data_IF_018530544159
#
_entry.id   IF_018530544159
#
_cell.length_a   1.000
_cell.length_b   1.000
_cell.length_c   1.000
_cell.angle_alpha   90.00
_cell.angle_beta   90.00
_cell.angle_gamma   90.00
#
_symmetry.space_group_name_H-M   'P 1'
#
loop_
_entity.id
_entity.type
_entity.pdbx_description
1 polymer ?
#
# COMPACT_ATOMS: atom_id res chain seq x y z
N UNK A 1 0.80 41.01 -23.38
CA UNK A 1 0.17 39.91 -22.61
C UNK A 1 0.91 38.55 -22.51
N UNK A 2 1.74 38.39 -23.29
CA UNK A 2 2.47 36.89 -22.88
C UNK A 2 3.47 36.83 -22.06
N UNK A 3 4.16 37.93 -21.41
CA UNK A 3 5.16 37.70 -20.16
C UNK A 3 4.11 37.43 -19.18
N UNK A 4 3.43 37.45 -18.98
CA UNK A 4 2.10 37.32 -17.82
C UNK A 4 2.03 35.68 -17.59
N UNK A 5 1.96 34.90 -18.56
CA UNK A 5 1.52 33.49 -18.96
C UNK A 5 2.62 32.68 -18.28
N UNK A 6 3.81 32.96 -18.78
CA UNK A 6 5.43 32.47 -18.40
C UNK A 6 5.67 32.43 -16.97
N UNK A 7 5.28 33.63 -16.28
CA UNK A 7 5.96 33.50 -14.67
C UNK A 7 4.94 32.82 -14.10
N UNK A 8 3.57 32.42 -14.51
CA UNK A 8 2.76 31.74 -13.22
C UNK A 8 3.15 29.98 -13.46
N UNK A 9 2.99 29.44 -15.02
CA UNK A 9 3.74 28.13 -15.57
C UNK A 9 4.85 28.21 -14.83
N UNK A 10 5.76 28.86 -14.41
CA UNK A 10 7.37 28.89 -13.77
C UNK A 10 6.85 28.63 -12.33
N UNK A 11 5.87 29.12 -11.74
CA UNK A 11 5.67 29.53 -10.33
C UNK A 11 4.31 28.15 -10.00
N UNK A 12 3.66 27.22 -10.79
CA UNK A 12 3.42 26.30 -10.48
C UNK A 12 3.93 24.89 -10.39
N UNK A 13 5.17 24.95 -11.45
CA UNK A 13 6.05 24.11 -11.25
C UNK A 13 7.02 23.96 -10.11
N UNK A 14 7.22 25.13 -9.85
CA UNK A 14 8.05 25.17 -8.19
C UNK A 14 7.35 25.20 -7.25
N UNK A 15 5.94 25.76 -7.26
CA UNK A 15 5.02 25.13 -5.38
C UNK A 15 4.28 24.23 -5.84
N UNK A 16 4.54 22.69 -5.35
CA UNK A 16 3.71 21.50 -5.39
C UNK A 16 2.82 21.58 -4.07
N UNK A 17 1.34 21.23 -4.72
CA UNK A 17 0.36 20.98 -3.19
C UNK A 17 1.18 20.73 -1.84
N UNK A 18 0.53 21.82 -1.38
CA UNK A 18 1.28 20.80 0.64
C UNK A 18 0.66 20.02 1.29
N UNK A 19 2.12 18.98 1.81
CA UNK A 19 1.07 17.74 2.31
C UNK A 19 0.53 18.33 3.33
N UNK A 20 0.84 19.58 4.09
CA UNK A 20 -0.16 19.36 5.09
C UNK A 20 -0.75 21.47 4.67
N UNK A 21 -2.28 21.15 5.06
CA UNK A 21 -3.03 22.59 4.50
C UNK A 21 -4.18 22.52 5.85
N UNK A 22 -4.24 23.89 6.16
CA UNK A 22 -5.28 24.30 7.22
C UNK A 22 -5.71 25.33 6.68
N UNK A 23 -7.77 24.98 6.27
CA UNK A 23 -8.27 25.90 5.97
C UNK A 23 -9.10 26.08 7.06
N UNK A 24 -10.28 27.11 7.05
CA UNK A 24 -10.78 27.56 7.75
C UNK A 24 -11.96 28.17 7.26
N UNK A 25 -13.21 27.38 7.17
CA UNK A 25 -15.05 27.86 6.72
C UNK A 25 -15.32 29.39 7.57
N UNK A 26 -15.33 30.35 6.50
CA UNK A 26 -15.25 31.07 7.22
C UNK A 26 -17.34 31.98 6.63
N UNK A 27 -18.12 32.04 7.88
CA UNK A 27 -18.97 32.80 7.81
C UNK A 27 -19.02 34.00 8.81
N UNK A 28 -19.71 34.74 7.66
CA UNK A 28 -19.67 36.40 8.27
C UNK A 28 -21.11 36.80 8.02
N UNK A 29 -21.48 37.24 9.42
CA UNK A 29 -22.92 37.99 9.85
C UNK A 29 -22.63 39.61 9.69
N UNK A 30 -22.95 40.38 9.20
CA UNK A 30 -22.93 42.28 8.97
C UNK A 30 -23.72 42.42 10.07
N UNK A 31 -23.57 42.51 10.94
CA UNK A 31 -24.19 44.09 11.55
C UNK A 31 -23.93 44.95 11.62
N UNK A 32 -24.97 45.79 11.22
CA UNK A 32 -25.03 47.14 11.22
C UNK A 32 -25.57 48.08 12.60
N UNK A 33 -24.65 48.70 13.13
CA UNK A 33 -24.73 49.23 14.09
C UNK A 33 -25.45 50.66 13.77
N UNK A 34 -26.89 50.91 14.09
CA UNK A 34 -27.67 51.48 13.61
C UNK A 34 -27.52 53.09 15.09
N UNK A 35 -27.38 52.17 16.07
CA UNK A 35 -27.45 53.15 17.30
C UNK A 35 -26.65 54.29 17.40
N UNK A 36 -25.71 54.55 16.74
CA UNK A 36 -24.92 55.84 16.55
C UNK A 36 -26.10 56.89 15.40
N UNK A 37 -26.90 57.38 16.12
CA UNK A 37 -27.90 58.53 15.38
C UNK A 37 -26.80 60.04 15.61
N UNK A 38 -26.25 60.03 14.85
CA UNK A 38 -25.38 61.41 15.04
C UNK A 38 -25.50 62.45 15.00
N UNK A 39 -26.10 63.47 15.76
CA UNK A 39 -26.89 64.59 15.70
C UNK A 39 -26.25 65.81 15.51
N UNK A 40 -24.16 65.47 14.91
CA UNK A 40 -23.72 66.60 14.54
C UNK A 40 -23.53 66.28 12.74
N UNK A 41 -23.48 67.72 12.70
CA UNK A 41 -22.93 67.99 10.73
C UNK A 41 -21.53 67.60 10.71
N UNK A 42 -20.75 67.15 11.74
CA UNK A 42 -19.20 66.46 11.44
C UNK A 42 -19.13 65.24 12.25
N UNK A 43 -20.39 64.20 11.93
CA UNK A 43 -19.89 63.13 12.47
C UNK A 43 -19.23 61.96 11.58
N UNK A 44 -18.23 61.98 11.52
CA UNK A 44 -17.34 60.90 10.75
C UNK A 44 -16.32 60.11 11.10
N UNK A 45 -17.22 59.40 11.77
CA UNK A 45 -16.34 57.76 12.75
C UNK A 45 -16.80 56.70 11.86
N UNK A 46 -16.13 56.27 11.26
CA UNK A 46 -16.31 54.60 10.90
C UNK A 46 -15.20 53.86 11.32
N UNK A 47 -16.36 53.36 12.24
CA UNK A 47 -15.94 52.57 13.20
C UNK A 47 -16.20 51.05 12.74
N UNK A 48 -15.26 49.96 12.37
CA UNK A 48 -15.85 48.65 12.26
C UNK A 48 -14.88 47.95 13.21
N UNK A 49 -15.91 47.28 13.97
CA UNK A 49 -15.82 46.17 14.84
C UNK A 49 -16.11 44.80 14.00
N UNK A 50 -15.00 43.83 14.10
CA UNK A 50 -14.83 42.71 13.85
C UNK A 50 -14.47 41.80 14.69
N UNK A 51 -15.39 40.87 14.83
CA UNK A 51 -15.85 39.77 15.98
C UNK A 51 -15.91 38.31 15.57
N UNK A 52 -14.19 37.49 15.69
CA UNK A 52 -14.15 35.87 15.83
C UNK A 52 -14.60 35.05 16.59
N UNK A 53 -15.39 34.90 16.09
CA UNK A 53 -16.17 33.76 16.96
C UNK A 53 -15.91 32.26 15.92
N UNK A 54 -15.40 31.23 16.85
CA UNK A 54 -15.39 30.00 16.53
C UNK A 54 -16.90 29.35 16.71
N UNK A 55 -17.99 29.16 15.91
CA UNK A 55 -18.89 28.81 15.99
C UNK A 55 -19.38 27.08 16.77
N UNK A 56 -18.05 26.25 16.04
CA UNK A 56 -17.88 25.00 16.69
C UNK A 56 -16.26 24.76 16.55
N UNK A 57 -15.68 24.21 17.41
CA UNK A 57 -14.55 23.36 17.54
C UNK A 57 -14.01 21.62 17.02
N UNK A 58 -14.82 21.69 15.70
CA UNK A 58 -15.26 20.33 15.06
C UNK A 58 -13.81 21.14 14.27
N UNK A 59 -12.59 20.40 14.83
CA UNK A 59 -11.47 19.99 13.43
C UNK A 59 -12.11 18.84 12.47
N UNK A 60 -11.96 19.07 10.99
CA UNK A 60 -12.03 17.74 10.10
C UNK A 60 -10.58 17.67 9.80
N UNK A 61 -9.88 16.43 10.08
CA UNK A 61 -8.99 15.94 9.85
C UNK A 61 -9.22 15.43 8.34
N UNK A 62 -8.48 16.05 7.15
CA UNK A 62 -8.47 15.17 5.69
C UNK A 62 -7.27 14.35 5.63
N UNK A 63 -7.05 13.19 5.95
CA UNK A 63 -5.73 12.76 5.78
C UNK A 63 -5.94 11.23 4.99
N UNK A 64 -4.90 11.79 3.61
CA UNK A 64 -4.63 10.79 2.65
C UNK A 64 -3.76 9.66 2.36
N UNK A 65 -4.66 8.47 3.05
CA UNK A 65 -3.70 7.41 2.95
C UNK A 65 -3.60 6.48 1.91
N UNK A 66 -2.13 5.76 1.80
CA UNK A 66 -2.08 5.29 0.74
C UNK A 66 -3.03 3.99 0.92
N UNK A 67 -3.52 3.54 -0.63
CA UNK A 67 -4.62 2.25 -0.62
C UNK A 67 -4.10 0.61 -0.70
N UNK A 68 -2.59 1.01 -0.97
CA UNK A 68 -1.99 -0.44 -0.71
C UNK A 68 -0.50 -0.08 -0.47
N UNK A 69 0.17 -0.73 0.63
CA UNK A 69 1.27 -0.86 0.90
C UNK A 69 1.77 -1.61 0.03
N UNK A 70 3.30 -1.52 0.40
CA UNK A 70 4.30 -2.89 -0.01
C UNK A 70 4.15 -3.98 0.75
N UNK A 71 3.77 -3.82 1.77
CA UNK A 71 3.54 -5.14 3.06
C UNK A 71 2.66 -6.12 1.82
N UNK A 72 1.59 -5.53 1.78
CA UNK A 72 0.17 -6.31 1.07
C UNK A 72 0.67 -7.03 -0.02
N UNK A 73 1.10 -6.45 -0.97
CA UNK A 73 1.39 -6.95 -1.94
C UNK A 73 2.46 -8.08 -1.74
N UNK A 74 3.85 -7.80 -0.95
CA UNK A 74 4.55 -8.64 -1.00
C UNK A 74 3.36 -10.73 -0.07
N UNK A 75 2.45 -10.04 0.86
CA UNK A 75 1.74 -10.63 1.43
C UNK A 75 0.62 -11.56 0.65
N UNK A 76 0.70 -10.82 -0.86
CA UNK A 76 -0.22 -11.82 -1.88
C UNK A 76 0.31 -12.35 -2.76
N UNK A 77 2.11 -12.13 -3.01
CA UNK A 77 2.48 -12.48 -3.94
C UNK A 77 3.12 -14.10 -2.91
N UNK A 78 3.68 -13.96 -1.78
CA UNK A 78 4.13 -14.63 -0.71
C UNK A 78 3.06 -15.83 -0.81
N UNK A 79 1.55 -15.84 -0.66
CA UNK A 79 0.57 -16.67 -0.19
C UNK A 79 0.66 -17.45 -1.72
N UNK A 80 0.38 -16.87 -2.68
CA UNK A 80 0.33 -17.87 -3.87
C UNK A 80 1.34 -18.51 -4.00
N UNK A 81 2.51 -18.15 -4.29
CA UNK A 81 3.84 -18.89 -4.62
C UNK A 81 3.86 -20.27 -3.42
N UNK A 82 3.63 -19.76 -2.27
CA UNK A 82 4.01 -20.83 -0.79
C UNK A 82 2.63 -21.98 -1.10
N UNK A 83 1.48 -21.69 -1.54
CA UNK A 83 0.34 -22.33 -2.37
C UNK A 83 1.06 -23.61 -3.24
N UNK A 84 1.72 -23.05 -4.40
CA UNK A 84 2.35 -23.64 -5.15
C UNK A 84 3.40 -24.30 -5.24
N UNK A 85 4.25 -23.84 -4.40
CA UNK A 85 5.78 -24.54 -4.25
C UNK A 85 5.41 -25.61 -3.14
N UNK A 86 3.78 -24.92 -1.72
CA UNK A 86 3.74 -26.84 -1.17
C UNK A 86 3.52 -27.64 -2.02
N UNK A 87 2.71 -27.79 -2.98
CA UNK A 87 1.99 -28.37 -4.14
C UNK A 87 3.07 -29.24 -4.49
N UNK A 88 3.71 -28.33 -4.98
CA UNK A 88 5.00 -29.08 -6.02
C UNK A 88 6.04 -29.74 -5.18
N UNK A 89 6.13 -29.43 -3.38
CA UNK A 89 7.29 -30.55 -3.13
C UNK A 89 6.29 -31.50 -2.61
N UNK A 90 5.04 -31.73 -2.13
CA UNK A 90 4.05 -32.91 -1.93
C UNK A 90 4.77 -33.72 -3.23
N UNK A 91 4.57 -33.14 -4.49
CA UNK A 91 4.81 -33.84 -5.47
C UNK A 91 5.75 -34.50 -5.57
N UNK A 92 7.03 -33.92 -5.13
CA UNK A 92 8.66 -34.18 -5.17
C UNK A 92 8.72 -35.41 -4.24
N UNK A 93 8.29 -35.06 -3.40
CA UNK A 93 8.12 -35.91 -1.98
C UNK A 93 7.56 -37.89 -2.48
N UNK A 94 6.52 -37.75 -3.47
CA UNK A 94 6.09 -39.20 -3.33
C UNK A 94 6.55 -39.40 -4.74
N UNK A 95 7.23 -38.56 -5.93
CA UNK A 95 8.19 -38.88 -6.47
C UNK A 95 9.85 -39.96 -5.77
N UNK A 96 10.21 -38.83 -5.11
CA UNK A 96 11.40 -39.03 -3.89
C UNK A 96 11.46 -40.81 -3.29
N UNK A 97 9.86 -41.13 -2.69
CA UNK A 97 10.02 -42.43 -2.29
C UNK A 97 9.83 -43.65 -3.66
N UNK A 98 9.14 -43.14 -4.54
CA UNK A 98 9.26 -43.66 -5.89
C UNK A 98 10.75 -44.23 -5.68
N UNK A 99 11.41 -43.96 -6.36
CA UNK A 99 13.01 -43.75 -6.94
C UNK A 99 13.33 -44.43 -5.95
N UNK A 100 13.73 -44.12 -4.28
CA UNK A 100 14.15 -45.01 -3.40
C UNK A 100 13.72 -46.42 -3.86
N UNK A 101 12.23 -46.78 -3.52
CA UNK A 101 11.91 -47.34 -4.10
C UNK A 101 12.10 -48.64 -4.92
N UNK A 102 12.69 -48.11 -6.30
CA UNK A 102 12.71 -48.42 -7.32
C UNK A 102 14.37 -48.92 -7.20
N UNK A 103 14.96 -48.23 -6.48
CA UNK A 103 16.47 -48.34 -6.57
C UNK A 103 16.77 -49.78 -5.12
N UNK A 104 16.25 -49.48 -4.12
CA UNK A 104 15.99 -50.52 -3.44
C UNK A 104 15.65 -52.11 -4.43
N UNK A 105 14.56 -52.11 -5.03
CA UNK A 105 13.98 -52.86 -5.81
C UNK A 105 15.17 -53.53 -6.85
N UNK A 106 15.63 -52.97 -8.13
CA UNK A 106 17.09 -52.98 -8.58
C UNK A 106 18.10 -53.85 -8.23
N UNK A 107 17.98 -52.93 -7.22
CA UNK A 107 19.89 -53.34 -6.00
C UNK A 107 19.44 -55.12 -5.45
N UNK A 108 17.81 -55.01 -5.33
CA UNK A 108 17.54 -56.58 -4.73
C UNK A 108 17.39 -57.31 -6.10
N UNK A 109 17.19 -57.54 -7.22
CA UNK A 109 17.17 -57.83 -8.14
C UNK A 109 18.59 -58.38 -8.62
N UNK A 110 19.59 -57.37 -8.94
CA UNK A 110 20.61 -57.43 -9.25
C UNK A 110 21.97 -58.61 -7.70
N UNK A 111 21.27 -58.18 -6.82
CA UNK A 111 22.06 -59.43 -5.97
C UNK A 111 21.41 -61.31 -6.71
N UNK A 112 19.98 -60.82 -6.47
CA UNK A 112 19.25 -62.26 -7.07
C UNK A 112 20.08 -63.29 -8.33
N UNK A 113 20.04 -62.15 -8.91
CA UNK A 113 20.76 -62.86 -10.53
C UNK A 113 22.07 -63.13 -10.44
N UNK A 114 22.95 -62.82 -9.41
CA UNK A 114 24.07 -62.76 -8.90
C UNK A 114 24.27 -64.24 -7.93
N UNK A 115 23.43 -64.27 -7.48
CA UNK A 115 23.49 -65.69 -6.34
C UNK A 115 22.49 -66.77 -7.13
N UNK A 116 21.95 -66.59 -8.29
CA UNK A 116 21.29 -67.40 -9.27
C UNK A 116 22.75 -67.83 -10.17
N UNK A 117 23.18 -66.94 -10.97
CA UNK A 117 24.51 -67.29 -11.80
C UNK A 117 25.28 -67.80 -10.83
N UNK A 118 26.20 -67.55 -9.60
CA UNK A 118 27.05 -68.52 -8.76
C UNK A 118 26.62 -69.99 -8.24
N UNK A 119 24.73 -69.97 -8.42
CA UNK A 119 24.48 -71.52 -7.92
C UNK A 119 24.28 -72.22 -9.65
N UNK A 120 24.09 -71.72 -10.71
CA UNK A 120 24.36 -72.42 -12.22
C UNK A 120 26.09 -72.65 -12.14
N UNK A 121 26.82 -71.94 -12.23
CA UNK A 121 28.01 -72.86 -11.89
C UNK A 121 28.67 -73.49 -10.84
N UNK A 122 27.99 -73.79 -10.14
CA UNK A 122 28.48 -74.77 -9.05
C UNK A 122 28.13 -75.97 -9.54
N UNK A 123 27.01 -76.33 -10.37
CA UNK A 123 26.32 -77.10 -10.54
C UNK A 123 26.63 -77.79 -11.87
N UNK A 124 27.55 -77.66 -12.39
CA UNK A 124 28.61 -76.96 -14.07
C UNK A 124 29.67 -77.81 -13.60
N UNK A 125 30.15 -77.70 -12.59
CA UNK A 125 31.38 -78.10 -12.67
C UNK A 125 31.53 -79.66 -11.38
#
# INVERSE_FOLDING_TARGET
>A
QQASVDINEKCMRECSEACREIAYSLQSEIKLDQSQMCKDDNCRKRELYLNFIFNRLEIKNYVHRPKYESIEVFSYFGGYMGMWLGISLVALFDLSETLICLIIYLYKMQKKNKIHVARKSLHII
#
